data_IF_839538033962
#
_entry.id   IF_839538033962
#
_cell.length_a   1.000
_cell.length_b   1.000
_cell.length_c   1.000
_cell.angle_alpha   90.00
_cell.angle_beta   90.00
_cell.angle_gamma   90.00
#
_symmetry.space_group_name_H-M   'P 1'
#
loop_
_entity.id
_entity.type
_entity.pdbx_description
1 polymer ?
#
# COMPACT_ATOMS: atom_id res chain seq x y z
N UNK A 1 -14.28 10.15 6.27
CA UNK A 1 -13.14 10.55 7.61
C UNK A 1 -12.80 9.57 8.39
N UNK A 2 -11.61 9.79 8.38
CA UNK A 2 -11.22 8.41 9.67
C UNK A 2 -10.44 9.45 10.72
N UNK A 3 -9.90 8.66 11.29
CA UNK A 3 -8.95 9.19 12.74
C UNK A 3 -7.44 8.24 12.82
N UNK A 4 -6.65 8.59 13.59
CA UNK A 4 -5.39 7.28 14.21
C UNK A 4 -5.88 6.33 15.19
N UNK A 5 -5.43 5.80 15.21
CA UNK A 5 -5.28 4.79 16.45
C UNK A 5 -4.29 4.86 17.47
N UNK A 6 -5.11 3.94 18.70
CA UNK A 6 -3.97 4.16 19.63
C UNK A 6 -3.82 2.76 20.08
N UNK A 7 -2.76 2.17 20.03
CA UNK A 7 -2.38 0.59 19.91
C UNK A 7 -2.34 0.45 21.19
N UNK A 8 -2.85 -0.58 21.31
CA UNK A 8 -2.83 -1.54 22.63
C UNK A 8 -1.97 -3.55 22.11
N UNK A 9 -1.15 -3.54 22.19
CA UNK A 9 -0.21 -4.89 22.01
C UNK A 9 -0.19 -5.89 23.08
N UNK A 10 -1.27 -7.01 22.91
CA UNK A 10 -1.04 -8.07 23.66
C UNK A 10 0.19 -9.34 23.69
N UNK A 11 0.11 -9.48 24.68
CA UNK A 11 1.61 -10.80 24.92
C UNK A 11 2.19 -11.88 23.77
N UNK A 12 1.04 -12.29 23.24
CA UNK A 12 1.06 -12.77 21.74
C UNK A 12 0.45 -12.02 20.85
N UNK A 13 0.83 -10.76 20.05
CA UNK A 13 0.48 -10.26 19.15
C UNK A 13 1.13 -10.16 17.65
N UNK A 14 1.72 -11.29 17.01
CA UNK A 14 2.42 -11.44 15.61
C UNK A 14 3.45 -10.64 15.33
N UNK A 15 3.72 -10.76 14.47
CA UNK A 15 4.76 -9.54 13.37
C UNK A 15 4.45 -8.38 13.15
N UNK A 16 2.86 -8.02 13.24
CA UNK A 16 3.01 -6.57 13.39
C UNK A 16 2.63 -6.09 14.93
N UNK A 17 2.37 -6.17 15.69
CA UNK A 17 2.12 -6.35 16.89
C UNK A 17 3.80 -6.48 17.84
N UNK A 18 4.71 -7.19 17.34
CA UNK A 18 5.95 -6.76 17.44
C UNK A 18 6.76 -5.40 16.89
N UNK A 19 6.37 -4.20 16.25
CA UNK A 19 6.82 -3.05 16.04
C UNK A 19 6.16 -1.99 16.71
N UNK A 20 5.14 -2.39 17.72
CA UNK A 20 4.48 -1.55 18.51
C UNK A 20 4.20 -1.58 19.84
N UNK A 21 4.60 -0.40 20.71
CA UNK A 21 3.91 -0.71 22.13
C UNK A 21 2.93 -0.12 22.34
N UNK A 22 2.56 -0.47 23.07
CA UNK A 22 0.95 0.15 24.33
C UNK A 22 0.65 1.38 24.33
N UNK A 23 0.11 2.22 23.66
CA UNK A 23 0.17 3.51 24.20
C UNK A 23 0.57 4.10 22.53
N UNK A 24 1.30 3.43 21.37
CA UNK A 24 1.72 3.91 20.42
C UNK A 24 0.82 4.87 19.56
N UNK A 25 0.45 5.44 19.01
CA UNK A 25 -0.06 6.46 17.88
C UNK A 25 0.14 5.77 16.53
N UNK A 26 -0.95 4.97 15.77
CA UNK A 26 -0.47 4.83 13.95
C UNK A 26 -1.16 5.85 13.13
N UNK A 27 -0.36 6.64 13.04
CA UNK A 27 -0.78 8.15 11.85
C UNK A 27 -0.85 7.64 10.60
N UNK A 28 -1.22 8.35 9.97
CA UNK A 28 -1.54 7.61 8.41
C UNK A 28 -2.04 9.60 8.04
N UNK A 29 -1.47 9.76 6.44
CA UNK A 29 -2.00 11.00 6.01
C UNK A 29 -3.27 11.69 6.06
N UNK A 30 -3.18 12.85 6.18
CA UNK A 30 -4.36 13.39 6.58
C UNK A 30 -5.36 14.07 5.10
N UNK A 31 -4.87 14.59 4.46
CA UNK A 31 -5.36 15.23 3.39
C UNK A 31 -5.49 14.00 2.21
N UNK A 32 -6.04 14.26 1.12
CA UNK A 32 -6.84 13.50 0.28
C UNK A 32 -5.81 12.87 -1.01
N UNK A 33 -5.15 14.25 -1.20
CA UNK A 33 -4.14 13.92 -2.08
C UNK A 33 -2.95 12.85 -1.79
N UNK A 34 -2.37 12.84 -0.25
CA UNK A 34 -0.87 12.05 0.33
C UNK A 34 -1.97 10.79 0.56
N UNK A 35 -3.32 10.60 0.75
CA UNK A 35 -3.95 9.45 1.19
C UNK A 35 -3.83 8.88 -0.18
N UNK A 36 -4.13 8.98 -1.70
CA UNK A 36 -3.99 8.76 -2.48
C UNK A 36 -2.86 8.39 -3.30
N UNK A 37 -2.14 8.84 -2.90
CA UNK A 37 -0.36 8.47 -2.76
C UNK A 37 -0.26 7.38 -2.14
N UNK A 38 -0.50 7.61 -0.87
CA UNK A 38 0.31 6.14 0.37
C UNK A 38 -0.22 4.84 -0.13
N UNK A 39 -2.08 5.28 -0.69
CA UNK A 39 -2.67 4.15 -1.73
C UNK A 39 -2.18 3.16 -2.46
N UNK A 40 -0.96 3.96 -3.07
CA UNK A 40 -0.08 3.32 -4.20
C UNK A 40 0.55 2.04 -3.23
N UNK A 41 0.96 2.45 -2.18
CA UNK A 41 1.90 1.46 -1.48
C UNK A 41 1.32 0.27 -0.52
N UNK A 42 0.49 1.16 0.45
CA UNK A 42 -0.10 0.46 1.14
C UNK A 42 -1.57 1.10 1.99
N UNK A 43 -2.45 0.48 2.47
CA UNK A 43 -3.82 0.95 3.21
C UNK A 43 -3.43 1.94 3.87
N UNK A 44 -3.83 2.93 4.03
CA UNK A 44 -3.73 4.37 4.83
C UNK A 44 -5.30 5.01 5.44
N UNK A 45 -5.90 3.68 5.46
CA UNK A 45 -7.20 3.91 6.00
C UNK A 45 -7.28 2.79 7.34
N UNK A 46 -7.93 3.33 8.14
CA UNK A 46 -8.18 2.18 9.31
C UNK A 46 -9.72 1.94 9.30
N UNK A 47 -10.24 1.00 8.54
CA UNK A 47 -11.64 0.96 8.60
C UNK A 47 -12.64 0.79 9.36
N UNK A 48 -12.13 0.95 11.29
CA UNK A 48 -13.06 1.17 11.93
C UNK A 48 -12.91 2.26 12.54
N UNK A 49 -12.81 3.69 11.85
CA UNK A 49 -12.07 4.60 12.29
C UNK A 49 -13.22 5.33 11.02
N UNK A 50 -13.74 5.04 9.86
CA UNK A 50 -14.32 5.54 8.95
C UNK A 50 -15.89 6.07 8.57
N UNK A 51 -16.22 7.48 8.45
CA UNK A 51 -17.48 7.77 8.62
C UNK A 51 -17.38 8.28 7.23
N UNK A 52 -18.12 7.92 6.47
CA UNK A 52 -18.65 8.29 5.32
C UNK A 52 -20.31 9.38 5.25
N UNK A 53 -20.49 9.91 3.90
CA UNK A 53 -21.54 10.79 3.87
C UNK A 53 -22.77 9.51 3.46
N UNK A 54 -23.75 9.88 4.06
CA UNK A 54 -24.62 8.47 3.66
C UNK A 54 -25.41 8.61 2.00
N UNK A 55 -25.14 9.78 1.23
CA UNK A 55 -25.35 10.17 0.12
C UNK A 55 -24.46 9.01 -0.77
N UNK A 56 -23.10 9.46 -0.70
CA UNK A 56 -22.30 8.74 -1.43
C UNK A 56 -22.62 7.49 -1.40
N UNK A 57 -22.67 6.73 -0.32
CA UNK A 57 -23.01 5.45 -0.30
C UNK A 57 -24.05 4.38 -1.04
N UNK A 58 -25.36 5.70 -0.85
CA UNK A 58 -26.32 5.12 -1.98
C UNK A 58 -26.59 5.25 -3.03
N UNK A 59 -25.64 6.73 -3.66
CA UNK A 59 -25.76 7.03 -4.90
C UNK A 59 -25.00 6.19 -5.58
N UNK A 60 -23.73 5.62 -5.23
CA UNK A 60 -22.98 4.95 -6.41
C UNK A 60 -22.90 3.44 -5.54
N UNK A 61 -23.93 2.71 -5.00
CA UNK A 61 -24.17 1.25 -4.59
C UNK A 61 -22.99 0.77 -4.02
N UNK A 62 -22.22 1.27 -2.81
CA UNK A 62 -20.86 1.10 -2.69
C UNK A 62 -21.03 -0.38 -1.43
N UNK A 63 -20.45 -1.49 -1.88
CA UNK A 63 -20.62 -2.65 -1.48
C UNK A 63 -19.02 -2.96 -1.37
N UNK A 64 -18.55 -4.06 -0.28
CA UNK A 64 -17.00 -4.55 -0.60
C UNK A 64 -16.66 -5.55 -1.18
N UNK A 65 -16.34 -5.87 -2.12
CA UNK A 65 -15.92 -6.60 -3.32
C UNK A 65 -15.51 -7.69 -3.03
N UNK A 66 -16.55 -9.05 -2.86
CA UNK A 66 -15.78 -10.13 -2.09
C UNK A 66 -14.30 -11.28 -2.92
N UNK A 67 -14.21 -10.59 -4.50
CA UNK A 67 -13.15 -10.78 -4.78
C UNK A 67 -11.95 -10.09 -4.12
N UNK A 68 -11.89 -9.73 -3.39
CA UNK A 68 -10.41 -9.12 -2.77
C UNK A 68 -10.55 -9.90 -0.84
N UNK A 69 -10.44 -10.86 -0.92
CA UNK A 69 -10.56 -11.54 0.64
C UNK A 69 -9.31 -11.22 1.40
N UNK A 70 -9.54 -10.74 2.50
CA UNK A 70 -8.74 -9.99 3.71
C UNK A 70 -8.45 -9.36 2.94
N UNK A 71 -8.73 -8.18 2.49
CA UNK A 71 -8.19 -6.86 1.98
C UNK A 71 -9.58 -5.79 1.24
N UNK A 72 -10.38 -6.63 1.61
CA UNK A 72 -11.71 -5.68 1.69
C UNK A 72 -11.47 -4.29 1.38
N UNK A 73 -11.15 -4.14 2.55
CA UNK A 73 -11.46 -2.79 2.78
C UNK A 73 -10.25 -1.42 1.93
N UNK A 74 -9.28 -2.15 1.44
CA UNK A 74 -8.15 -0.99 1.00
C UNK A 74 -8.82 -1.19 -0.19
N UNK A 75 -9.32 -2.16 -0.77
CA UNK A 75 -10.19 -2.15 -1.78
C UNK A 75 -10.76 -1.36 -2.21
N UNK A 76 -11.83 -1.37 -1.32
CA UNK A 76 -13.31 -0.38 -1.08
C UNK A 76 -12.40 1.23 -1.14
N UNK A 77 -11.66 1.66 -0.54
CA UNK A 77 -11.45 2.92 -0.11
C UNK A 77 -10.48 3.28 -1.44
N UNK A 78 -10.00 2.47 -2.05
CA UNK A 78 -9.05 3.13 -3.29
C UNK A 78 -10.23 3.37 -4.21
N UNK A 79 -11.54 2.73 -4.12
CA UNK A 79 -12.31 3.07 -5.20
C UNK A 79 -13.02 4.21 -4.47
N UNK A 80 -13.24 4.62 -3.19
CA UNK A 80 -14.27 5.30 -2.96
C UNK A 80 -13.50 6.74 -3.02
N UNK A 81 -12.11 6.95 -3.14
CA UNK A 81 -11.17 8.39 -3.24
C UNK A 81 -11.25 8.55 -4.94
N UNK A 82 -12.04 7.72 -5.49
CA UNK A 82 -11.82 8.56 -7.01
C UNK A 82 -12.94 8.75 -7.23
N UNK A 83 -14.53 8.71 -5.97
CA UNK A 83 -15.45 9.45 -6.31
C UNK A 83 -15.76 10.79 -5.62
N UNK A 84 -14.59 11.27 -4.62
CA UNK A 84 -14.52 12.62 -3.43
C UNK A 84 -12.99 12.24 -2.82
N UNK A 85 -13.00 13.40 -1.94
CA UNK A 85 -12.14 13.53 -0.89
C UNK A 85 -12.33 12.81 0.53
N UNK A 86 -11.17 12.34 0.56
CA UNK A 86 -11.16 11.71 1.96
C UNK A 86 -10.06 12.73 2.83
N UNK A 87 -10.37 11.96 4.40
CA UNK A 87 -9.35 12.47 5.21
C UNK A 87 -9.70 11.86 6.51
N UNK A 88 -8.27 12.18 6.80
CA UNK A 88 -7.99 11.84 8.27
C UNK A 88 -7.53 12.59 9.56
N UNK A 89 -8.99 12.67 10.84
CA UNK A 89 -8.62 13.32 11.51
C UNK A 89 -7.26 12.87 12.73
N UNK A 90 -6.62 14.03 12.69
CA UNK A 90 -5.57 13.74 13.54
C UNK A 90 -5.14 13.41 14.85
N UNK A 91 -5.99 12.69 15.43
CA UNK A 91 -6.38 12.42 16.78
C UNK A 91 -6.68 10.90 17.01
N UNK A 92 -6.26 10.15 17.73
CA UNK A 92 -6.92 8.96 18.28
C UNK A 92 -7.86 8.84 18.78
N UNK A 93 -9.26 8.40 17.94
CA UNK A 93 -10.46 8.17 18.62
C UNK A 93 -10.83 6.95 18.93
N UNK A 94 -10.03 5.81 18.12
CA UNK A 94 -10.33 4.23 18.40
C UNK A 94 -8.92 3.70 19.13
N UNK A 95 -8.85 2.75 20.04
CA UNK A 95 -8.14 1.89 20.81
C UNK A 95 -8.27 0.62 19.96
N UNK A 96 -6.93 0.21 19.21
CA UNK A 96 -6.98 -0.60 18.28
C UNK A 96 -6.21 -1.92 18.95
N UNK A 97 -6.47 -2.83 19.32
CA UNK A 97 -5.69 -3.92 19.72
C UNK A 97 -4.98 -5.08 18.89
N UNK A 98 -3.94 -5.05 18.88
CA UNK A 98 -2.99 -6.43 18.18
C UNK A 98 -3.01 -7.52 18.91
N UNK A 99 -3.34 -8.42 18.39
CA UNK A 99 -3.03 -10.45 18.54
C UNK A 99 -2.83 -10.97 17.92
N UNK A 100 -2.68 -12.02 18.05
CA UNK A 100 -1.91 -13.02 16.88
C UNK A 100 -2.61 -13.70 16.23
N UNK A 101 -3.96 -13.89 16.70
CA UNK A 101 -5.38 -14.26 15.84
C UNK A 101 -5.68 -13.48 15.13
N UNK A 102 -5.47 -12.30 15.14
CA UNK A 102 -6.58 -11.59 14.53
C UNK A 102 -5.51 -11.47 12.59
N UNK A 103 -6.90 -11.34 11.85
CA UNK A 103 -7.29 -11.55 10.12
C UNK A 103 -5.92 -11.09 9.47
N UNK A 104 -5.43 -10.16 9.74
CA UNK A 104 -3.70 -10.01 9.10
C UNK A 104 -2.39 -10.50 9.57
N UNK A 105 -2.75 -11.50 11.33
CA UNK A 105 -1.87 -12.53 11.42
C UNK A 105 -1.66 -13.98 10.52
N UNK A 106 -3.23 -13.87 10.60
CA UNK A 106 -3.61 -15.79 10.04
C UNK A 106 -3.46 -15.79 8.82
N UNK A 107 -4.33 -14.95 7.70
CA UNK A 107 -4.10 -15.08 6.57
C UNK A 107 -3.24 -13.68 6.31
N UNK A 108 -1.80 -13.41 6.68
CA UNK A 108 -1.15 -12.73 6.09
C UNK A 108 -0.47 -12.62 4.54
N UNK A 109 -0.35 -13.91 4.35
CA UNK A 109 0.16 -14.72 2.76
C UNK A 109 -1.15 -13.86 2.11
N UNK A 110 -2.22 -14.59 2.21
CA UNK A 110 -3.47 -14.01 1.39
C UNK A 110 -3.41 -12.84 1.33
N UNK A 111 -3.29 -12.23 2.21
CA UNK A 111 -3.83 -10.52 2.37
C UNK A 111 -2.59 -9.76 1.77
N UNK A 112 -1.16 -10.04 1.72
CA UNK A 112 -0.08 -9.74 0.77
C UNK A 112 -0.41 -9.82 -0.75
N UNK A 113 -1.15 -11.09 -0.81
CA UNK A 113 -1.14 -11.36 -2.23
C UNK A 113 -2.24 -10.21 -3.44
N UNK A 114 -3.52 -9.92 -2.44
CA UNK A 114 -4.15 -9.50 -2.65
C UNK A 114 -4.06 -7.91 -2.72
N UNK A 115 -3.73 -7.26 -1.93
CA UNK A 115 -2.64 -6.35 -1.51
C UNK A 115 -1.83 -6.38 -2.67
N UNK A 116 -1.12 -6.51 -2.89
CA UNK A 116 -0.08 -6.53 -4.41
C UNK A 116 -1.06 -6.51 -5.98
N UNK A 117 -2.43 -6.87 -5.92
CA UNK A 117 -3.28 -6.82 -7.07
C UNK A 117 -3.77 -5.33 -6.50
N UNK A 118 -4.53 -5.26 -5.68
CA UNK A 118 -4.87 -3.74 -5.51
C UNK A 118 -3.54 -2.56 -5.96
N UNK A 119 -2.66 -2.97 -5.32
CA UNK A 119 -1.38 -1.93 -5.46
C UNK A 119 -1.16 -1.98 -6.97
N UNK A 120 -1.43 -2.68 -7.83
CA UNK A 120 -1.27 -2.41 -9.47
C UNK A 120 -2.47 -2.13 -9.73
N UNK A 121 -3.55 -2.16 -9.22
CA UNK A 121 -5.14 -1.28 -10.12
C UNK A 121 -4.49 0.39 -9.82
N UNK A 122 -4.20 0.30 -8.14
CA UNK A 122 -4.27 2.32 -7.98
C UNK A 122 -2.97 3.07 -8.91
N UNK A 123 -1.60 1.79 -8.84
CA UNK A 123 -0.78 2.56 -9.73
C UNK A 123 -0.81 2.82 -11.34
N UNK A 124 -1.96 1.82 -11.98
CA UNK A 124 -2.14 1.91 -13.18
C UNK A 124 -3.41 3.03 -13.10
N UNK A 125 -3.96 2.82 -12.47
CA UNK A 125 -5.27 4.62 -12.41
C UNK A 125 -4.04 5.69 -12.89
N UNK A 126 -3.41 5.66 -11.22
CA UNK A 126 -2.42 7.00 -11.19
C UNK A 126 -1.70 7.77 -12.16
N UNK A 127 -0.71 5.95 -12.89
CA UNK A 127 -0.40 6.69 -14.44
C UNK A 127 -1.24 7.13 -15.35
N UNK A 128 -2.36 6.41 -15.52
CA UNK A 128 -2.89 6.94 -16.48
C UNK A 128 -3.36 8.11 -16.18
N UNK A 129 -4.38 8.55 -15.36
CA UNK A 129 -4.34 10.38 -14.68
C UNK A 129 -3.30 11.03 -14.91
N UNK A 130 -2.45 11.19 -14.89
CA UNK A 130 -1.10 11.86 -15.01
C UNK A 130 -0.52 11.64 -16.81
N UNK A 131 -1.51 10.63 -17.56
CA UNK A 131 -0.78 10.73 -18.73
C UNK A 131 0.12 9.37 -19.21
N UNK A 132 0.31 8.52 -18.53
CA UNK A 132 1.28 7.55 -18.80
C UNK A 132 0.54 6.57 -18.97
N UNK A 133 0.16 5.90 -20.21
CA UNK A 133 -1.12 4.95 -20.59
C UNK A 133 -0.07 3.77 -20.10
N UNK A 134 0.04 3.11 -18.52
CA UNK A 134 0.62 1.72 -18.20
C UNK A 134 -0.31 0.84 -17.72
N UNK A 135 -0.89 -0.75 -18.14
CA UNK A 135 -1.40 -1.62 -17.07
C UNK A 135 -0.56 -2.21 -16.33
N UNK A 136 -0.02 -2.21 -15.19
CA UNK A 136 0.35 -3.03 -14.20
C UNK A 136 -0.07 -3.87 -13.63
N UNK A 137 -0.75 -5.28 -14.09
CA UNK A 137 -0.87 -6.52 -14.56
C UNK A 137 0.07 -7.10 -13.78
N UNK A 138 0.19 -7.81 -12.57
CA UNK A 138 0.45 -8.89 -12.18
C UNK A 138 2.71 -9.26 -12.09
N UNK A 139 2.83 -9.04 -13.20
CA UNK A 139 4.44 -8.19 -13.52
C UNK A 139 4.50 -7.40 -14.70
N UNK A 140 5.16 -6.14 -14.20
CA UNK A 140 5.36 -5.08 -15.70
C UNK A 140 7.00 -5.81 -15.63
N UNK A 141 7.07 -5.28 -17.38
CA UNK A 141 8.10 -4.95 -17.99
C UNK A 141 9.17 -4.37 -17.24
N UNK A 142 10.24 -3.77 -16.42
CA UNK A 142 10.58 -3.00 -16.22
C UNK A 142 11.27 -2.06 -17.34
N UNK A 143 11.47 -2.31 -18.30
CA UNK A 143 11.37 -1.89 -19.78
C UNK A 143 10.25 -0.71 -20.06
N UNK A 144 9.03 -1.14 -19.84
CA UNK A 144 7.82 -0.08 -19.97
C UNK A 144 8.28 1.34 -19.24
N UNK A 145 8.52 0.83 -17.47
CA UNK A 145 8.58 2.19 -16.87
C UNK A 145 10.13 2.69 -16.92
N UNK A 146 10.92 2.53 -17.98
CA UNK A 146 12.03 3.03 -18.11
C UNK A 146 12.40 4.93 -18.35
N UNK A 147 10.94 4.66 -19.10
CA UNK A 147 11.25 6.03 -19.24
C UNK A 147 10.30 6.81 -18.56
N UNK A 148 9.60 6.72 -17.46
CA UNK A 148 9.02 7.32 -16.06
C UNK A 148 9.89 8.45 -15.46
N UNK A 149 9.62 9.91 -15.75
CA UNK A 149 10.23 11.00 -15.03
C UNK A 149 10.93 10.86 -13.62
N UNK A 150 12.42 10.56 -13.79
CA UNK A 150 12.98 10.15 -12.61
C UNK A 150 13.38 11.15 -11.55
N UNK A 151 13.24 12.78 -11.82
CA UNK A 151 12.29 13.72 -10.72
C UNK A 151 11.60 13.58 -10.36
N UNK A 152 10.53 13.14 -10.41
CA UNK A 152 9.17 12.56 -9.84
C UNK A 152 9.51 11.70 -8.83
N UNK A 153 9.16 11.97 -7.24
CA UNK A 153 9.09 10.85 -6.03
C UNK A 153 8.28 10.37 -6.22
N UNK A 154 6.98 9.73 -6.33
CA UNK A 154 6.28 9.33 -6.75
C UNK A 154 6.89 8.02 -7.64
N UNK A 155 6.55 8.75 -8.53
CA UNK A 155 7.48 7.56 -9.92
C UNK A 155 8.46 6.65 -9.17
N UNK A 156 9.39 7.42 -8.76
CA UNK A 156 10.54 6.60 -8.00
C UNK A 156 10.04 5.77 -7.12
N UNK A 157 9.38 6.39 -6.11
CA UNK A 157 8.60 5.19 -5.27
C UNK A 157 7.84 3.86 -6.15
N UNK A 158 6.88 4.43 -7.28
CA UNK A 158 6.19 3.15 -7.65
C UNK A 158 7.30 2.17 -8.60
N UNK A 159 7.98 2.69 -9.23
CA UNK A 159 9.08 2.11 -9.84
C UNK A 159 9.84 0.92 -8.53
N UNK A 160 10.11 1.30 -7.49
CA UNK A 160 10.77 0.84 -6.53
C UNK A 160 9.88 -0.50 -5.48
N UNK A 161 8.45 -0.35 -5.75
CA UNK A 161 7.35 -0.92 -5.20
C UNK A 161 6.79 -1.95 -6.68
N UNK A 162 7.44 -1.43 -7.45
CA UNK A 162 7.23 -2.77 -8.54
C UNK A 162 8.22 -3.69 -8.60
N UNK A 163 9.72 -3.04 -8.45
CA UNK A 163 10.39 -3.55 -8.53
C UNK A 163 10.61 -4.91 -7.31
N UNK A 164 10.78 -4.31 -6.40
CA UNK A 164 10.28 -5.07 -4.87
C UNK A 164 8.87 -5.77 -4.87
N UNK A 165 7.95 -5.84 -5.76
CA UNK A 165 7.00 -7.02 -6.30
C UNK A 165 6.79 -7.78 -7.10
N UNK A 166 8.09 -7.98 -7.96
CA UNK A 166 8.77 -8.87 -8.77
C UNK A 166 8.32 -10.56 -8.16
N UNK A 167 7.74 -11.05 -9.10
CA UNK A 167 7.88 -12.64 -8.51
C UNK A 167 9.24 -13.61 -9.05
N UNK A 168 9.81 -13.51 -9.77
CA UNK A 168 11.41 -13.59 -10.00
C UNK A 168 12.44 -12.32 -10.35
N UNK A 169 13.28 -12.75 -9.08
CA UNK A 169 14.66 -11.49 -9.45
C UNK A 169 15.68 -12.14 -10.63
N UNK A 170 15.94 -11.88 -11.58
CA UNK A 170 16.88 -12.32 -12.70
C UNK A 170 18.48 -11.58 -12.29
N UNK A 171 19.23 -11.98 -12.88
CA UNK A 171 20.60 -10.89 -12.80
C UNK A 171 20.36 -9.48 -13.73
N UNK A 172 19.80 -9.60 -15.24
CA UNK A 172 18.79 -8.73 -15.37
C UNK A 172 18.07 -8.04 -15.09
N UNK A 173 17.12 -8.15 -14.46
CA UNK A 173 16.20 -7.17 -13.42
C UNK A 173 17.02 -6.76 -12.41
N UNK A 174 18.03 -7.03 -11.95
CA UNK A 174 18.82 -6.72 -10.62
C UNK A 174 20.07 -5.96 -11.30
N UNK A 175 21.03 -6.20 -12.47
CA UNK A 175 21.46 -5.28 -13.12
C UNK A 175 20.66 -3.87 -13.78
N UNK A 176 19.29 -4.05 -14.37
CA UNK A 176 19.34 -2.72 -14.86
C UNK A 176 18.07 -2.29 -13.86
N UNK A 177 17.95 -2.34 -12.44
CA UNK A 177 17.95 -1.66 -11.00
C UNK A 177 18.83 -1.22 -10.82
N UNK A 178 20.35 -2.21 -10.73
CA UNK A 178 21.23 -1.09 -10.42
C UNK A 178 21.56 0.14 -11.17
N UNK A 179 21.72 -0.34 -12.36
CA UNK A 179 22.38 0.52 -13.31
C UNK A 179 21.60 1.84 -13.83
N UNK A 180 19.78 1.88 -13.43
CA UNK A 180 18.99 2.84 -13.27
C UNK A 180 18.27 3.46 -12.22
N UNK A 181 18.33 2.85 -11.14
CA UNK A 181 18.11 3.50 -9.92
C UNK A 181 18.48 3.17 -8.96
N UNK A 182 20.05 2.92 -8.80
CA UNK A 182 20.72 2.80 -7.61
C UNK A 182 20.85 4.37 -6.74
N UNK A 183 21.10 5.37 -7.80
CA UNK A 183 20.88 6.67 -7.01
C UNK A 183 19.49 6.84 -6.96
N UNK A 184 18.66 6.13 -7.21
CA UNK A 184 16.91 6.76 -6.97
C UNK A 184 16.71 6.60 -5.68
N UNK A 185 17.29 5.40 -4.88
CA UNK A 185 16.69 5.23 -3.58
C UNK A 185 18.04 5.25 -2.46
N UNK A 186 17.41 5.10 -0.46
CA UNK A 186 18.15 5.23 -0.13
C UNK A 186 18.84 4.57 0.43
N UNK A 187 19.40 3.81 1.58
CA UNK A 187 20.76 2.91 1.91
C UNK A 187 19.17 2.00 2.72
N UNK A 188 18.14 1.75 3.49
CA UNK A 188 17.48 1.78 3.88
C UNK A 188 16.58 0.58 2.48
N UNK A 189 16.60 1.18 1.49
CA UNK A 189 16.16 0.70 0.49
C UNK A 189 16.84 -0.29 -0.25
N UNK A 190 18.28 0.38 -0.44
CA UNK A 190 19.36 -0.81 -1.16
C UNK A 190 19.72 -2.23 -0.04
N UNK A 191 19.36 -1.77 1.14
CA UNK A 191 19.63 -3.11 2.24
C UNK A 191 18.75 -4.65 1.95
N UNK A 192 17.34 -3.84 2.09
CA UNK A 192 15.94 -4.77 1.95
C UNK A 192 16.43 -5.50 0.15
N UNK A 193 16.79 -4.99 -0.76
CA UNK A 193 16.79 -5.33 -2.11
C UNK A 193 18.22 -6.25 -1.98
N UNK A 194 19.04 -6.06 -1.54
CA UNK A 194 19.98 -7.05 -1.09
C UNK A 194 20.12 -8.50 -0.63
N UNK A 195 18.97 -8.46 0.86
CA UNK A 195 18.38 -9.06 1.47
C UNK A 195 17.22 -9.86 0.35
N UNK A 196 16.38 -9.35 -0.37
CA UNK A 196 15.63 -10.27 -1.32
C UNK A 196 16.51 -11.37 -2.29
N UNK A 197 17.42 -10.56 -2.86
CA UNK A 197 18.07 -11.37 -4.04
C UNK A 197 18.83 -12.54 -3.67
N UNK A 198 19.33 -12.49 -2.14
CA UNK A 198 19.48 -14.08 -1.87
C UNK A 198 19.09 -14.56 -0.87
N UNK A 199 17.74 -14.55 -0.98
CA UNK A 199 16.10 -15.57 -0.28
C UNK A 199 15.72 -15.74 -0.95
N UNK A 200 15.82 -15.63 -2.29
CA UNK A 200 15.23 -16.75 -3.07
C UNK A 200 15.89 -17.08 -4.53
N UNK A 201 17.30 -17.26 -3.83
CA UNK A 201 18.73 -18.39 -4.46
C UNK A 201 18.29 -19.16 -4.02
#
# INVERSE_FOLDING_TARGET
>A
MGSYLEIIVEKECGIIGSQYKTGDIWKNPLIHNEICEAMLFYNPIHNNTMIMRANVYREHKLIFNKDYPYAEDYKFWSEVSRLGCLANYPEALVKYRLHGNQTSSVYNHKQNEVAKKIKGENITYYLNKIGIDIKVINSVSLLEIYHVDKSNKVLKSILYEMYMSLDKYTITSLLHFIKYHLELFDLKQKFKDYKKVHKKK
#
